data_IF_274428739829
#
_entry.id   IF_274428739829
#
_cell.length_a   1.000
_cell.length_b   1.000
_cell.length_c   1.000
_cell.angle_alpha   90.00
_cell.angle_beta   90.00
_cell.angle_gamma   90.00
#
_symmetry.space_group_name_H-M   'P 1'
#
loop_
_entity.id
_entity.type
_entity.pdbx_description
1 polymer ?
#
# COMPACT_ATOMS: atom_id res chain seq x y z
N UNK A 1 -42.91 -34.62 51.73
CA UNK A 1 -43.27 -34.21 50.31
C UNK A 1 -42.08 -33.25 50.19
N UNK A 2 -41.14 -33.47 49.99
CA UNK A 2 -40.01 -32.07 49.84
C UNK A 2 -39.92 -32.25 48.34
N UNK A 3 -40.23 -31.27 47.75
CA UNK A 3 -40.09 -31.16 46.10
C UNK A 3 -38.46 -30.30 46.01
N UNK A 4 -37.18 -31.00 45.85
CA UNK A 4 -35.99 -30.72 44.98
C UNK A 4 -35.83 -29.65 43.94
N UNK A 5 -35.92 -28.60 43.79
CA UNK A 5 -35.68 -27.87 42.76
C UNK A 5 -34.07 -28.10 42.53
N UNK A 6 -33.38 -28.77 41.53
CA UNK A 6 -32.60 -28.44 40.93
C UNK A 6 -32.29 -27.05 39.71
N UNK A 7 -31.15 -26.14 40.01
CA UNK A 7 -31.22 -25.10 39.24
C UNK A 7 -29.90 -25.58 39.00
N UNK A 8 -29.73 -25.93 37.59
CA UNK A 8 -28.77 -25.87 36.22
C UNK A 8 -28.37 -25.02 35.73
N UNK A 9 -27.24 -24.40 36.59
CA UNK A 9 -26.43 -22.98 36.25
C UNK A 9 -25.42 -23.23 34.81
N UNK A 10 -26.56 -22.50 33.43
CA UNK A 10 -25.40 -22.98 32.27
C UNK A 10 -24.63 -22.20 32.23
N UNK A 11 -23.27 -22.72 32.64
CA UNK A 11 -21.70 -22.17 32.27
C UNK A 11 -21.81 -21.98 30.91
N UNK A 12 -21.83 -20.53 30.25
CA UNK A 12 -21.20 -20.11 29.12
C UNK A 12 -20.13 -19.94 28.91
N UNK A 13 -19.29 -21.35 28.86
CA UNK A 13 -18.05 -20.74 28.17
C UNK A 13 -17.46 -19.95 26.96
N UNK A 14 -17.59 -18.55 27.27
CA UNK A 14 -17.19 -17.78 26.55
C UNK A 14 -15.88 -18.17 26.07
N UNK A 15 -15.49 -18.79 24.75
CA UNK A 15 -13.77 -19.22 24.28
C UNK A 15 -13.77 -18.26 23.38
N UNK A 16 -13.02 -17.34 24.01
CA UNK A 16 -12.35 -16.06 23.44
C UNK A 16 -11.57 -17.34 22.83
N UNK A 17 -11.21 -17.25 21.23
CA UNK A 17 -10.59 -18.25 20.22
C UNK A 17 -9.48 -17.08 20.59
N UNK A 18 -7.47 -17.32 21.19
CA UNK A 18 -6.59 -15.88 20.90
C UNK A 18 -6.07 -16.80 19.48
N UNK A 19 -6.35 -16.06 18.43
CA UNK A 19 -5.35 -16.19 17.28
C UNK A 19 -4.24 -15.74 17.45
N UNK A 20 -3.27 -16.90 17.75
CA UNK A 20 -1.90 -16.62 18.18
C UNK A 20 -1.00 -15.97 16.74
N UNK A 21 0.11 -15.80 16.57
CA UNK A 21 0.47 -15.76 15.06
C UNK A 21 0.97 -17.49 14.43
N UNK A 22 1.02 -18.61 15.30
CA UNK A 22 1.28 -19.48 14.58
C UNK A 22 -0.04 -20.31 14.27
N UNK A 23 -1.29 -19.67 14.88
CA UNK A 23 -2.18 -20.29 14.34
C UNK A 23 -2.58 -19.70 13.29
N UNK A 24 -2.29 -18.43 12.65
CA UNK A 24 -2.75 -17.55 11.50
C UNK A 24 -2.56 -18.28 10.53
N UNK A 25 -3.63 -18.50 9.26
CA UNK A 25 -3.95 -18.88 8.41
C UNK A 25 -3.97 -17.89 7.36
N UNK A 26 -4.02 -16.76 7.60
CA UNK A 26 -4.29 -16.02 6.71
C UNK A 26 -3.80 -14.26 7.49
N UNK A 27 -2.98 -13.72 6.30
CA UNK A 27 -2.67 -12.35 6.80
C UNK A 27 -3.04 -11.27 5.78
N UNK A 28 -3.29 -9.92 6.23
CA UNK A 28 -3.55 -8.84 5.49
C UNK A 28 -2.70 -8.51 4.85
N UNK A 29 -3.00 -8.08 3.02
CA UNK A 29 -1.93 -7.87 2.59
C UNK A 29 -1.99 -6.24 1.70
N UNK A 30 -1.22 -5.62 1.68
CA UNK A 30 -1.59 -4.49 1.15
C UNK A 30 -0.68 -3.85 0.12
N UNK A 31 -1.66 -3.89 -1.28
CA UNK A 31 -1.46 -3.83 -3.04
C UNK A 31 -1.30 -2.80 -3.52
N UNK A 32 0.15 -2.05 -3.29
CA UNK A 32 -0.19 -0.36 -4.30
C UNK A 32 0.19 -0.82 -5.47
N UNK A 33 0.22 -1.60 -6.07
CA UNK A 33 1.32 -1.46 -7.64
C UNK A 33 -0.11 -2.05 -8.23
N UNK A 34 0.33 -2.97 -9.17
CA UNK A 34 -0.44 -3.95 -10.08
C UNK A 34 -1.39 -4.86 -9.89
N UNK A 35 -0.80 -5.17 -8.73
CA UNK A 35 -2.27 -6.03 -7.65
C UNK A 35 -3.38 -5.41 -7.16
N UNK A 36 -3.14 -3.61 -7.33
CA UNK A 36 -4.41 -2.97 -7.29
C UNK A 36 -5.76 -4.03 -7.94
N UNK A 37 -5.36 -4.81 -9.31
CA UNK A 37 -5.83 -5.59 -9.97
C UNK A 37 -6.79 -6.61 -9.52
N UNK A 38 -7.92 -6.69 -9.03
CA UNK A 38 -8.19 -8.14 -8.04
C UNK A 38 -8.35 -9.32 -9.56
N UNK A 39 -8.87 -8.86 -10.47
CA UNK A 39 -8.43 -9.79 -11.42
C UNK A 39 -6.93 -10.27 -11.68
N UNK A 40 -5.78 -9.79 -11.32
CA UNK A 40 -4.50 -10.30 -11.72
C UNK A 40 -3.95 -10.81 -10.29
N UNK A 41 -4.67 -10.33 -8.94
CA UNK A 41 -4.39 -10.97 -7.88
C UNK A 41 -4.98 -12.19 -7.87
N UNK A 42 -6.22 -12.69 -8.56
CA UNK A 42 -7.11 -14.32 -8.29
C UNK A 42 -5.83 -14.84 -9.67
N UNK A 43 -5.49 -14.41 -10.69
CA UNK A 43 -4.54 -15.17 -11.49
C UNK A 43 -3.53 -15.23 -10.71
N UNK A 44 -2.86 -14.22 -9.57
CA UNK A 44 -1.58 -14.78 -9.49
C UNK A 44 -1.33 -15.72 -7.74
N UNK A 45 -2.52 -15.42 -6.91
CA UNK A 45 -3.34 -15.60 -5.78
C UNK A 45 -4.51 -16.10 -5.68
N UNK A 46 -5.02 -17.24 -6.10
CA UNK A 46 -6.35 -17.83 -6.00
C UNK A 46 -7.39 -17.90 -5.60
N UNK A 47 -6.72 -17.85 -4.15
CA UNK A 47 -7.22 -18.33 -2.72
C UNK A 47 -7.26 -16.92 -2.24
N UNK A 48 -6.61 -15.96 -2.53
CA UNK A 48 -6.96 -14.38 -1.80
C UNK A 48 -7.89 -13.97 -1.73
N UNK A 49 -8.45 -12.72 -1.05
CA UNK A 49 -9.77 -12.51 -1.17
C UNK A 49 -9.62 -11.00 -0.71
N UNK A 50 -10.08 -10.13 -2.04
CA UNK A 50 -9.82 -8.97 -1.84
C UNK A 50 -11.13 -8.40 -0.65
N UNK A 51 -10.89 -7.68 0.11
CA UNK A 51 -11.53 -7.07 1.35
C UNK A 51 -11.87 -5.47 1.56
N UNK A 52 -11.07 -4.46 0.53
CA UNK A 52 -11.17 -3.37 0.61
C UNK A 52 -10.13 -2.70 0.03
N UNK A 53 -10.40 -1.25 0.29
CA UNK A 53 -9.12 -0.57 0.77
C UNK A 53 -8.76 0.07 1.70
N UNK A 54 -7.19 0.00 1.09
CA UNK A 54 -6.45 0.35 2.51
C UNK A 54 -5.70 2.15 2.66
N UNK A 55 -5.56 2.54 3.50
CA UNK A 55 -4.45 3.72 3.66
C UNK A 55 -3.21 3.55 4.36
N UNK A 56 -2.30 4.03 4.13
CA UNK A 56 -1.27 4.34 4.54
C UNK A 56 -0.75 5.42 4.94
N UNK A 57 -0.65 6.14 6.17
CA UNK A 57 0.29 7.70 6.10
C UNK A 57 1.08 8.04 6.38
N UNK A 58 2.27 8.72 6.48
CA UNK A 58 3.21 8.99 6.09
C UNK A 58 4.37 8.23 5.31
N UNK A 59 4.07 8.25 4.32
CA UNK A 59 4.30 6.68 2.83
C UNK A 59 4.21 7.92 1.81
N UNK A 60 5.33 7.75 0.62
CA UNK A 60 5.13 8.20 -0.76
C UNK A 60 5.06 7.32 -1.64
N UNK A 61 4.31 7.12 -3.11
CA UNK A 61 4.09 6.69 -4.14
C UNK A 61 5.51 7.01 -5.03
N UNK A 62 5.96 5.70 -5.73
CA UNK A 62 6.81 6.42 -6.10
C UNK A 62 7.06 5.27 -7.74
N UNK A 63 7.32 5.43 -8.55
CA UNK A 63 7.69 4.13 -9.49
C UNK A 63 9.40 4.62 -9.14
N UNK A 64 9.78 3.56 -9.00
CA UNK A 64 10.87 3.25 -9.16
C UNK A 64 11.89 3.04 -9.75
N UNK A 65 13.51 2.89 -9.61
CA UNK A 65 14.25 3.04 -11.53
C UNK A 65 14.42 1.59 -12.27
N UNK A 66 13.90 0.45 -11.30
CA UNK A 66 13.70 -0.39 -12.39
C UNK A 66 12.25 -0.67 -13.09
N UNK A 67 11.52 0.62 -12.97
CA UNK A 67 9.92 0.99 -13.42
C UNK A 67 8.88 0.26 -12.98
N UNK A 68 9.21 -0.04 -11.68
CA UNK A 68 7.68 -0.86 -10.95
C UNK A 68 7.55 0.05 -9.73
N UNK A 69 6.44 0.45 -9.64
CA UNK A 69 5.78 1.24 -8.37
C UNK A 69 6.52 0.04 -6.68
N UNK A 70 6.87 1.29 -6.17
CA UNK A 70 7.45 1.57 -4.70
C UNK A 70 6.64 2.17 -3.68
N UNK A 71 7.04 2.42 -2.36
CA UNK A 71 6.55 2.80 -1.12
C UNK A 71 7.55 3.28 -0.56
N UNK A 72 7.95 4.69 -0.38
CA UNK A 72 8.78 5.44 0.78
C UNK A 72 8.75 5.59 1.89
N UNK A 73 9.24 5.77 2.53
CA UNK A 73 8.94 6.33 4.43
C UNK A 73 9.27 7.81 3.64
N UNK A 74 8.23 8.68 4.36
CA UNK A 74 8.73 9.51 4.74
C UNK A 74 9.43 10.29 5.84
N UNK A 75 10.40 11.33 5.97
CA UNK A 75 11.34 11.42 7.30
C UNK A 75 12.60 10.38 7.45
N UNK A 76 12.28 9.48 6.83
CA UNK A 76 14.07 8.94 6.69
C UNK A 76 14.34 8.49 5.68
N UNK A 77 13.89 9.58 4.18
CA UNK A 77 15.00 8.82 3.21
C UNK A 77 16.42 9.91 2.50
N UNK A 78 16.40 11.10 3.31
CA UNK A 78 17.57 12.13 3.30
C UNK A 78 18.94 11.59 3.58
N UNK A 79 18.89 10.91 4.98
CA UNK A 79 20.15 10.91 5.70
C UNK A 79 20.55 9.36 5.27
N UNK A 80 20.45 8.63 4.87
CA UNK A 80 20.56 7.09 4.69
C UNK A 80 21.21 6.76 3.13
N UNK A 81 20.57 7.87 2.57
CA UNK A 81 20.61 7.54 1.19
C UNK A 81 22.38 8.21 0.49
N UNK A 82 22.56 9.07 1.26
CA UNK A 82 24.29 9.73 0.72
C UNK A 82 25.29 9.05 1.78
N UNK A 83 24.99 8.32 2.88
CA UNK A 83 25.42 7.62 3.11
C UNK A 83 26.04 5.85 2.37
N UNK A 84 25.27 5.55 1.46
CA UNK A 84 25.36 4.30 0.46
C UNK A 84 25.81 4.12 -0.92
N UNK A 85 25.81 5.58 -1.40
CA UNK A 85 26.37 5.99 -2.74
C UNK A 85 27.72 6.43 -2.57
N UNK A 86 28.98 6.43 -1.59
CA UNK A 86 30.15 6.47 -1.35
C UNK A 86 30.97 5.60 -1.63
N UNK A 87 30.52 4.09 -2.19
CA UNK A 87 31.23 3.13 -2.54
C UNK A 87 31.48 2.64 -3.55
N UNK A 88 31.13 2.90 -4.92
CA UNK A 88 31.11 1.94 -5.86
C UNK A 88 30.99 3.36 -7.15
N UNK A 89 31.62 3.86 -7.47
CA UNK A 89 32.08 4.26 -8.92
C UNK A 89 33.52 4.84 -9.24
N UNK A 90 34.44 4.52 -9.28
CA UNK A 90 35.90 5.60 -10.10
C UNK A 90 35.70 4.82 -11.33
N UNK A 91 34.85 5.81 -12.46
CA UNK A 91 35.78 5.77 -13.33
C UNK A 91 35.28 7.35 -14.78
N UNK A 92 36.41 7.99 -14.67
CA UNK A 92 36.44 9.39 -14.87
C UNK A 92 35.74 9.88 -15.84
N UNK A 93 35.18 10.99 -16.57
CA UNK A 93 35.11 11.74 -17.46
C UNK A 93 35.12 13.12 -16.85
N UNK A 94 35.87 13.98 -17.65
CA UNK A 94 35.75 15.41 -17.53
C UNK A 94 34.78 16.30 -17.96
N UNK A 95 34.13 16.83 -17.75
CA UNK A 95 32.87 17.25 -18.72
C UNK A 95 32.61 19.06 -18.09
N UNK A 96 33.03 20.34 -18.20
CA UNK A 96 32.58 21.36 -17.89
C UNK A 96 31.49 21.54 -16.99
N UNK A 97 31.57 22.80 -16.21
CA UNK A 97 30.31 22.84 -15.34
C UNK A 97 29.55 24.50 -16.07
N UNK A 98 28.32 24.36 -16.03
CA UNK A 98 27.47 24.89 -16.33
C UNK A 98 26.68 25.34 -15.01
N UNK A 99 27.11 26.40 -14.38
CA UNK A 99 26.24 27.10 -12.92
C UNK A 99 24.36 27.20 -13.91
N UNK A 100 23.84 26.51 -13.57
CA UNK A 100 22.11 27.06 -13.58
C UNK A 100 21.78 27.83 -11.97
N UNK A 101 21.24 28.65 -11.99
CA UNK A 101 20.59 29.35 -11.17
C UNK A 101 19.49 28.20 -10.48
N UNK A 102 19.34 28.66 -9.15
CA UNK A 102 18.46 27.93 -8.45
C UNK A 102 17.24 29.05 -8.52
N UNK A 103 16.81 28.42 -9.18
CA UNK A 103 15.04 29.08 -8.77
C UNK A 103 14.34 28.38 -7.82
N UNK A 104 13.95 29.88 -6.41
CA UNK A 104 13.24 29.32 -5.26
C UNK A 104 11.77 28.79 -6.29
N UNK A 105 11.52 27.88 -6.57
CA UNK A 105 9.75 27.88 -7.07
C UNK A 105 9.52 27.80 -5.74
N UNK A 106 8.21 28.43 -4.90
CA UNK A 106 7.37 28.22 -4.03
C UNK A 106 6.31 27.12 -3.99
N UNK A 107 6.55 25.84 -3.84
CA UNK A 107 5.60 24.81 -3.92
C UNK A 107 4.72 24.91 -3.13
N UNK A 108 3.82 25.02 -3.55
CA UNK A 108 2.12 25.41 -2.67
C UNK A 108 2.36 23.94 -1.96
N UNK A 109 1.80 24.10 -0.53
CA UNK A 109 2.08 22.56 0.34
C UNK A 109 0.91 22.22 -0.01
N UNK A 110 1.07 20.92 -0.88
CA UNK A 110 -0.32 20.04 -0.89
C UNK A 110 -0.29 18.68 0.03
N UNK A 111 0.37 18.99 1.01
CA UNK A 111 1.30 18.33 2.20
C UNK A 111 -0.04 17.03 2.70
N UNK A 112 -0.85 16.94 2.15
CA UNK A 112 -1.86 15.59 2.94
C UNK A 112 -1.52 14.37 1.86
N UNK A 113 -1.89 14.68 0.60
CA UNK A 113 -1.93 13.71 -0.33
C UNK A 113 -0.48 13.11 -0.59
N UNK A 114 0.46 13.95 -0.59
CA UNK A 114 1.77 13.29 -0.81
C UNK A 114 2.41 12.22 0.21
N UNK A 115 1.95 12.51 1.39
CA UNK A 115 2.53 11.47 2.10
C UNK A 115 1.46 10.48 2.64
N UNK A 116 0.58 10.08 1.63
CA UNK A 116 -0.45 9.33 1.81
C UNK A 116 -0.61 8.13 0.65
N UNK A 117 -0.52 6.52 0.77
CA UNK A 117 -0.65 5.70 -0.01
C UNK A 117 -2.05 5.06 -0.06
N UNK A 118 -2.90 4.71 -0.98
CA UNK A 118 -4.04 3.96 -1.20
C UNK A 118 -3.46 2.56 -1.54
N UNK A 119 -3.87 1.43 -1.08
CA UNK A 119 -3.73 0.33 -1.62
C UNK A 119 -5.12 -0.49 -1.49
N UNK A 120 -5.17 -1.70 -2.21
CA UNK A 120 -6.21 -3.15 -1.86
C UNK A 120 -5.95 -3.63 -0.82
N UNK A 121 -6.70 -4.09 0.14
CA UNK A 121 -6.30 -5.43 1.00
C UNK A 121 -6.85 -6.85 0.73
N UNK A 122 -6.41 -7.55 1.26
CA UNK A 122 -6.33 -8.98 0.51
C UNK A 122 -6.62 -9.77 1.90
N UNK A 123 -7.00 -10.62 2.37
CA UNK A 123 -6.75 -11.84 3.12
C UNK A 123 -6.11 -12.89 2.06
N UNK A 124 -4.80 -12.87 2.69
CA UNK A 124 -3.59 -13.83 2.25
C UNK A 124 -3.41 -15.19 2.35
N UNK A 125 -3.88 -16.50 2.46
CA UNK A 125 -2.80 -17.74 2.29
C UNK A 125 -2.07 -18.12 2.72
N UNK A 126 -1.63 -19.02 3.48
CA UNK A 126 -0.29 -18.90 3.19
C UNK A 126 0.79 -19.60 2.18
N UNK A 127 -0.13 -20.37 1.63
CA UNK A 127 0.08 -20.72 -0.13
C UNK A 127 0.18 -19.49 -0.95
N UNK A 128 -0.76 -18.85 -0.81
CA UNK A 128 -1.01 -17.59 -2.04
C UNK A 128 0.32 -16.47 -1.82
N UNK A 129 0.63 -16.19 -0.40
CA UNK A 129 1.83 -15.86 0.32
C UNK A 129 3.16 -16.37 -0.22
N UNK A 130 3.40 -17.17 -0.40
CA UNK A 130 4.63 -18.04 -0.91
C UNK A 130 4.80 -18.15 -2.46
N UNK A 131 3.40 -17.99 -3.21
CA UNK A 131 3.54 -17.24 -4.80
C UNK A 131 3.36 -16.44 -4.72
N UNK A 132 3.24 -15.07 -4.00
CA UNK A 132 3.37 -13.77 -4.25
C UNK A 132 4.97 -13.68 -3.86
N UNK A 133 5.68 -14.11 -2.55
CA UNK A 133 7.19 -13.62 -2.59
C UNK A 133 7.83 -14.13 -3.89
N UNK A 134 7.10 -15.22 -4.97
CA UNK A 134 8.22 -15.25 -5.67
C UNK A 134 8.23 -14.09 -6.98
N UNK A 135 6.31 -13.97 -6.95
CA UNK A 135 6.59 -12.70 -8.05
C UNK A 135 6.92 -11.15 -7.76
N UNK A 136 7.05 -11.05 -6.17
CA UNK A 136 7.65 -10.09 -6.15
C UNK A 136 9.43 -10.04 -5.79
N UNK A 137 9.69 -10.99 -5.92
CA UNK A 137 10.97 -11.40 -6.49
C UNK A 137 11.95 -11.43 -4.54
N UNK A 138 10.95 -12.14 -4.00
CA UNK A 138 11.86 -11.90 -2.69
C UNK A 138 12.99 -12.69 -2.39
N UNK A 139 13.85 -12.10 -1.72
CA UNK A 139 14.40 -10.84 -1.25
C UNK A 139 15.04 -9.72 -1.68
N UNK A 140 15.07 -10.18 -3.27
CA UNK A 140 16.20 -9.64 -3.95
C UNK A 140 15.55 -8.42 -4.61
N UNK A 141 14.14 -8.29 -4.86
CA UNK A 141 13.84 -7.05 -5.66
C UNK A 141 12.38 -6.34 -5.12
N UNK A 142 12.15 -7.19 -3.92
CA UNK A 142 11.32 -6.54 -2.49
C UNK A 142 11.58 -7.06 -1.38
N UNK A 143 11.07 -6.76 -0.11
CA UNK A 143 11.47 -7.01 1.04
C UNK A 143 10.06 -6.84 1.62
N UNK A 144 9.73 -8.28 2.40
CA UNK A 144 8.48 -7.92 2.93
C UNK A 144 8.68 -7.43 4.56
N UNK A 145 7.48 -6.47 4.25
CA UNK A 145 7.49 -5.33 6.01
C UNK A 145 6.01 -5.56 6.26
N UNK A 146 6.01 -5.33 7.69
CA UNK A 146 4.76 -5.33 8.33
C UNK A 146 4.29 -4.25 8.82
N UNK A 147 3.54 -3.42 8.07
CA UNK A 147 3.43 -1.85 8.81
C UNK A 147 1.89 -2.00 9.10
N UNK A 148 1.83 -0.32 9.52
CA UNK A 148 0.43 0.01 10.04
C UNK A 148 -0.30 0.61 8.98
N UNK A 149 -1.51 0.38 8.72
CA UNK A 149 -2.47 0.83 7.49
C UNK A 149 -3.84 1.11 8.23
N UNK A 150 -4.76 1.80 7.85
CA UNK A 150 -6.11 2.19 8.12
C UNK A 150 -6.82 1.13 6.91
N UNK A 151 -7.62 0.38 7.44
CA UNK A 151 -8.82 0.13 6.51
C UNK A 151 -9.96 1.29 6.32
N UNK A 152 -9.95 2.01 5.13
CA UNK A 152 -10.92 2.45 4.90
C UNK A 152 -12.31 2.03 4.60
N UNK A 153 -13.38 2.21 5.59
CA UNK A 153 -14.76 2.46 5.00
C UNK A 153 -15.40 3.29 4.95
N UNK A 154 -16.55 3.12 4.06
CA UNK A 154 -17.27 4.67 3.43
C UNK A 154 -18.55 4.30 5.19
N UNK A 155 -18.49 4.90 5.82
CA UNK A 155 -19.72 5.14 6.54
C UNK A 155 -20.75 5.83 5.64
N UNK A 156 -21.85 5.84 6.46
CA UNK A 156 -23.17 5.92 5.24
C UNK A 156 -23.82 7.23 5.44
N UNK A 157 -24.01 7.68 4.31
CA UNK A 157 -24.02 9.19 4.55
C UNK A 157 -24.96 9.73 4.99
N UNK A 158 -24.73 10.61 6.03
CA UNK A 158 -25.09 11.73 6.73
C UNK A 158 -25.53 12.88 6.02
N UNK A 159 -27.12 13.15 5.84
CA UNK A 159 -27.66 14.06 4.99
C UNK A 159 -27.80 15.14 6.24
N UNK A 160 -27.05 16.18 6.01
CA UNK A 160 -26.53 17.59 6.57
C UNK A 160 -27.71 18.45 5.93
N UNK A 161 -28.31 19.75 6.45
CA UNK A 161 -28.56 20.79 5.78
C UNK A 161 -27.71 21.44 4.63
N UNK A 162 -26.42 21.02 4.46
CA UNK A 162 -25.52 21.91 3.81
C UNK A 162 -24.71 20.54 2.24
N UNK A 163 -25.41 19.24 2.45
CA UNK A 163 -25.61 18.59 1.31
C UNK A 163 -24.74 16.92 2.09
N UNK A 164 -24.86 15.92 0.92
CA UNK A 164 -24.22 14.76 1.61
C UNK A 164 -22.75 14.62 1.75
N UNK A 165 -22.01 14.50 3.19
CA UNK A 165 -20.78 14.19 3.11
C UNK A 165 -21.03 12.78 3.07
N UNK A 166 -20.11 11.92 2.63
CA UNK A 166 -19.36 10.69 2.73
C UNK A 166 -18.35 10.56 3.70
N UNK A 167 -18.68 10.15 5.12
CA UNK A 167 -17.40 10.47 6.07
C UNK A 167 -16.62 8.90 5.74
N UNK A 168 -15.07 9.07 5.63
CA UNK A 168 -14.30 7.92 5.83
C UNK A 168 -13.90 7.28 7.54
N UNK A 169 -14.19 5.96 7.52
CA UNK A 169 -14.31 5.76 9.05
C UNK A 169 -12.85 4.67 8.90
N UNK A 170 -11.61 4.99 9.47
CA UNK A 170 -10.58 4.47 9.69
C UNK A 170 -10.22 3.07 10.34
N UNK A 171 -9.88 2.57 10.04
CA UNK A 171 -9.37 1.15 11.12
C UNK A 171 -8.29 0.82 11.22
N UNK A 172 -7.59 1.23 12.10
CA UNK A 172 -5.94 1.05 12.00
C UNK A 172 -5.79 -0.91 11.94
N UNK A 173 -5.11 -1.65 11.31
CA UNK A 173 -4.70 -2.96 10.65
C UNK A 173 -3.11 -2.78 10.26
N UNK A 174 -2.57 -4.36 10.65
CA UNK A 174 -1.33 -4.34 10.38
C UNK A 174 -0.99 -5.12 9.18
N UNK A 175 -0.55 -4.81 8.30
CA UNK A 175 -0.45 -5.43 6.61
C UNK A 175 0.89 -5.57 6.53
N UNK A 176 1.13 -6.76 5.83
CA UNK A 176 1.95 -7.04 4.72
C UNK A 176 2.16 -6.07 3.67
N UNK A 177 3.50 -5.56 3.67
CA UNK A 177 3.54 -4.47 2.51
C UNK A 177 5.01 -5.21 1.82
N UNK A 178 4.93 -5.10 0.00
CA UNK A 178 6.19 -5.55 -0.10
C UNK A 178 6.80 -4.15 -0.62
N UNK A 179 8.09 -3.94 0.06
CA UNK A 179 9.19 -2.90 -0.01
C UNK A 179 10.61 -2.73 -0.52
N UNK A 180 10.77 -1.73 -1.42
CA UNK A 180 12.39 -2.13 -2.39
C UNK A 180 12.78 -0.80 -1.67
N UNK A 181 13.21 -0.85 -0.44
CA UNK A 181 14.42 -0.36 0.25
C UNK A 181 15.65 0.28 -0.63
N UNK A 182 15.90 -0.98 -1.20
CA UNK A 182 17.19 -0.08 -2.14
C UNK A 182 17.15 0.97 -3.25
N UNK A 183 15.89 1.21 -3.60
CA UNK A 183 15.60 1.72 -4.88
C UNK A 183 14.59 2.91 -4.63
N UNK A 184 14.49 3.80 -3.59
CA UNK A 184 13.77 4.65 -3.03
C UNK A 184 13.68 6.13 -3.79
N UNK A 185 14.65 6.47 -5.70
CA UNK A 185 14.60 7.49 -5.79
C UNK A 185 13.13 7.34 -7.14
N UNK A 186 12.80 8.25 -7.53
CA UNK A 186 11.78 8.76 -8.56
C UNK A 186 12.38 8.11 -10.04
N UNK A 187 11.79 7.07 -10.84
CA UNK A 187 11.70 6.76 -11.88
C UNK A 187 10.77 6.69 -13.00
N UNK A 188 10.84 6.40 -14.38
CA UNK A 188 10.28 6.00 -15.27
C UNK A 188 9.41 4.25 -14.93
N UNK A 189 8.33 4.14 -15.45
CA UNK A 189 7.80 3.06 -15.60
C UNK A 189 7.66 2.50 -16.89
N UNK A 190 8.07 1.07 -16.83
CA UNK A 190 7.98 0.04 -18.09
C UNK A 190 6.79 0.22 -18.62
N UNK A 191 6.69 0.38 -19.95
CA UNK A 191 5.80 0.61 -21.21
C UNK A 191 4.56 -0.42 -20.36
N UNK A 192 5.55 -1.70 -20.69
CA UNK A 192 4.62 -3.21 -20.32
C UNK A 192 3.62 -2.96 -19.27
N UNK A 193 4.79 -2.33 -17.71
CA UNK A 193 3.64 -1.96 -16.85
C UNK A 193 2.76 -1.30 -16.78
N UNK A 194 3.00 -0.01 -17.44
CA UNK A 194 1.82 1.32 -17.29
C UNK A 194 0.08 0.60 -17.25
N UNK A 195 0.22 -0.14 -18.59
CA UNK A 195 -0.85 -1.32 -18.74
C UNK A 195 -1.78 -1.89 -17.64
N UNK A 196 -0.72 -2.73 -16.92
CA UNK A 196 -1.06 -3.16 -15.62
C UNK A 196 -1.45 -2.57 -14.67
N UNK A 197 -0.80 -1.28 -14.40
CA UNK A 197 -1.13 -0.31 -13.42
C UNK A 197 -2.39 0.17 -13.78
N UNK A 198 -2.87 0.99 -14.86
CA UNK A 198 -3.98 1.05 -15.34
C UNK A 198 -4.95 0.14 -15.16
N UNK A 199 -5.17 -1.14 -15.29
CA UNK A 199 -6.18 -1.97 -14.96
C UNK A 199 -6.43 -2.08 -13.28
N UNK A 200 -5.39 -2.15 -12.61
CA UNK A 200 -5.52 -1.92 -10.98
C UNK A 200 -5.79 -0.82 -10.90
N UNK A 201 -5.47 0.51 -11.11
CA UNK A 201 -6.04 2.22 -11.24
C UNK A 201 -7.79 1.88 -11.36
N UNK A 202 -7.80 1.45 -12.66
CA UNK A 202 -9.62 1.49 -12.69
C UNK A 202 -10.06 0.46 -12.07
N UNK A 203 -10.27 -0.64 -11.31
CA UNK A 203 -10.44 -1.60 -10.90
C UNK A 203 -11.03 -0.78 -9.11
N UNK A 204 -9.94 -0.59 -8.76
CA UNK A 204 -9.60 0.08 -7.35
C UNK A 204 -10.40 1.07 -7.52
N UNK A 205 -10.45 2.57 -8.36
CA UNK A 205 -11.51 3.49 -8.42
C UNK A 205 -12.84 2.93 -8.97
N UNK A 206 -12.96 2.32 -9.59
CA UNK A 206 -14.64 1.53 -10.13
C UNK A 206 -15.13 0.96 -9.30
N UNK A 207 -14.68 0.01 -8.45
CA UNK A 207 -15.28 -1.09 -7.32
C UNK A 207 -14.99 -0.73 -6.20
N UNK A 208 -13.76 -0.28 -5.37
CA UNK A 208 -13.04 -0.48 -4.02
C UNK A 208 -13.22 1.04 -3.56
N UNK A 209 -13.79 2.60 -4.14
CA UNK A 209 -13.94 4.06 -3.54
C UNK A 209 -12.72 4.42 -3.78
N UNK A 210 -11.30 3.94 -4.22
CA UNK A 210 -10.40 4.68 -4.24
C UNK A 210 -10.38 6.38 -4.87
N UNK A 211 -10.35 7.18 -5.00
CA UNK A 211 -10.26 8.29 -5.80
C UNK A 211 -9.74 8.97 -6.56
N UNK A 212 -10.23 9.12 -8.03
CA UNK A 212 -9.83 9.33 -9.31
C UNK A 212 -8.72 10.49 -9.31
N UNK A 213 -8.75 11.64 -8.18
CA UNK A 213 -8.07 12.67 -7.71
C UNK A 213 -6.53 12.16 -7.37
N UNK A 214 -6.70 10.67 -6.66
CA UNK A 214 -5.47 10.50 -6.34
C UNK A 214 -4.86 9.53 -7.21
N UNK A 215 -5.98 9.21 -7.80
CA UNK A 215 -4.81 7.76 -8.92
C UNK A 215 -3.67 9.22 -10.24
N UNK A 216 -4.84 10.26 -10.62
CA UNK A 216 -4.26 11.16 -11.30
C UNK A 216 -2.94 11.99 -10.89
N UNK A 217 -2.98 12.72 -9.59
CA UNK A 217 -2.59 13.34 -9.15
C UNK A 217 -1.10 12.16 -8.29
N UNK A 218 -1.22 11.49 -7.96
CA UNK A 218 0.17 10.32 -7.53
C UNK A 218 0.20 9.72 -8.09
N UNK A 219 -0.14 8.78 -8.96
CA UNK A 219 0.12 7.66 -9.90
C UNK A 219 0.44 8.35 -11.15
N UNK A 220 -0.62 8.45 -12.29
CA UNK A 220 -0.68 8.89 -13.43
C UNK A 220 0.17 9.86 -13.54
N UNK A 221 0.83 10.41 -13.00
CA UNK A 221 1.88 11.76 -13.21
C UNK A 221 3.14 11.27 -13.79
N UNK A 222 3.44 9.57 -13.47
CA UNK A 222 5.04 9.27 -13.84
C UNK A 222 5.18 8.76 -15.31
N UNK A 223 3.58 8.83 -16.17
CA UNK A 223 3.53 8.65 -17.38
C UNK A 223 2.69 9.06 -18.38
N UNK A 224 1.47 9.82 -17.58
CA UNK A 224 1.20 10.88 -18.34
C UNK A 224 1.96 12.20 -18.36
N UNK A 225 2.42 12.79 -19.62
CA UNK A 225 2.66 13.89 -19.65
C UNK A 225 2.06 15.26 -19.79
N UNK A 226 2.24 15.95 -18.38
CA UNK A 226 1.94 17.42 -18.50
C UNK A 226 1.83 18.24 -19.53
#
# INVERSE_FOLDING_TARGET
MESQSSNSSQDSQDSTLTITDENRREILYFAYGSNLSTDQMRERCPFSTAVGLGKMTGWKWIINRRGYANVVELGKGDEDAEMREEGQDSEEEEGEAVKEQKGKGVMEDDGEETGTVYGMLYLLPTEDEERLDRYEGVPWAYEKAYLEADWVSHAEAVSTSGGTQVREELTPVKVLVYVDRKRVKDGKPKEEYVARLERGIRDAVENWGMSEEYAERVMRRFWVDG
#
